data_IF_044332324271
#
_entry.id   IF_044332324271
#
_cell.length_a   1.000
_cell.length_b   1.000
_cell.length_c   1.000
_cell.angle_alpha   90.00
_cell.angle_beta   90.00
_cell.angle_gamma   90.00
#
_symmetry.space_group_name_H-M   'P 1'
#
loop_
_entity.id
_entity.type
_entity.pdbx_description
1 polymer ?
#
# COMPACT_ATOMS: atom_id res chain seq x y z
N UNK A 1 -5.91 18.06 -81.46
CA UNK A 1 -4.97 17.07 -80.69
C UNK A 1 -4.06 17.26 -79.70
N UNK A 2 -4.67 16.66 -78.77
CA UNK A 2 -3.03 16.34 -77.63
C UNK A 2 -2.78 17.38 -76.48
N UNK A 3 -3.23 17.86 -75.30
CA UNK A 3 -3.48 17.58 -74.18
C UNK A 3 -2.16 18.31 -73.38
N UNK A 4 -1.79 18.94 -73.08
CA UNK A 4 -0.89 19.33 -71.92
C UNK A 4 -1.44 18.96 -70.58
N UNK A 5 -0.23 18.19 -70.00
CA UNK A 5 -0.75 17.41 -68.34
C UNK A 5 -0.37 19.21 -67.54
N UNK A 6 -0.59 19.33 -66.80
CA UNK A 6 -0.07 20.24 -65.55
C UNK A 6 -0.24 19.18 -64.53
N UNK A 7 0.95 19.09 -63.89
CA UNK A 7 1.54 17.95 -62.47
C UNK A 7 1.50 18.85 -61.48
N UNK A 8 0.15 18.88 -60.86
CA UNK A 8 -0.10 19.26 -59.49
C UNK A 8 0.66 18.82 -58.66
N UNK A 9 1.96 19.41 -58.19
CA UNK A 9 2.55 18.67 -56.74
C UNK A 9 1.70 19.07 -55.44
N UNK A 10 0.68 18.47 -54.71
CA UNK A 10 0.27 18.19 -53.52
C UNK A 10 1.36 18.07 -52.36
N UNK A 11 2.03 19.39 -52.09
CA UNK A 11 3.04 19.31 -50.92
C UNK A 11 2.13 19.04 -49.74
N UNK A 12 2.06 17.66 -49.00
CA UNK A 12 1.27 17.51 -47.83
C UNK A 12 2.55 17.89 -46.58
N UNK A 13 1.96 19.18 -46.31
CA UNK A 13 1.73 19.58 -45.30
C UNK A 13 1.79 18.41 -43.77
N UNK A 14 2.54 17.48 -43.60
CA UNK A 14 2.50 16.96 -41.89
C UNK A 14 2.67 17.70 -41.17
N UNK A 15 1.25 17.77 -40.28
CA UNK A 15 1.46 18.32 -38.63
C UNK A 15 2.85 17.68 -37.82
N UNK A 16 3.88 18.10 -37.57
CA UNK A 16 4.76 17.61 -36.40
C UNK A 16 3.63 17.40 -34.92
N UNK A 17 3.12 16.46 -35.30
CA UNK A 17 2.77 16.12 -33.78
C UNK A 17 4.27 16.38 -32.88
N UNK A 18 3.80 17.23 -31.73
CA UNK A 18 4.63 17.65 -31.30
C UNK A 18 4.70 16.58 -30.00
N UNK A 19 5.35 16.00 -29.50
CA UNK A 19 5.69 14.96 -28.86
C UNK A 19 5.74 16.06 -27.45
N UNK A 20 4.78 16.03 -26.78
CA UNK A 20 4.63 16.40 -25.26
C UNK A 20 5.92 15.43 -24.70
N UNK A 21 6.69 16.05 -24.15
CA UNK A 21 7.92 15.06 -23.34
C UNK A 21 7.08 15.28 -22.22
N UNK A 22 6.42 14.03 -21.36
CA UNK A 22 5.95 14.07 -20.10
C UNK A 22 6.92 14.12 -19.70
N UNK A 23 7.32 15.39 -18.80
CA UNK A 23 8.45 15.36 -17.47
C UNK A 23 8.02 14.61 -16.70
N UNK A 24 8.49 13.32 -16.11
CA UNK A 24 8.60 12.25 -15.21
C UNK A 24 8.84 12.97 -13.77
N UNK A 25 7.20 13.17 -13.28
CA UNK A 25 7.17 13.93 -11.71
C UNK A 25 8.04 13.04 -11.12
N UNK A 26 9.08 14.34 -10.15
CA UNK A 26 10.57 13.78 -9.67
C UNK A 26 9.95 13.47 -8.13
N UNK A 27 10.60 13.08 -7.49
CA UNK A 27 10.40 12.01 -5.84
C UNK A 27 10.03 13.45 -5.04
N UNK A 28 9.61 13.49 -4.19
CA UNK A 28 8.71 14.20 -3.27
C UNK A 28 8.88 13.60 -1.73
N UNK A 29 8.92 14.74 -0.65
CA UNK A 29 9.10 13.88 0.25
C UNK A 29 7.42 13.75 0.80
N UNK A 30 6.97 13.07 1.71
CA UNK A 30 5.65 12.66 2.04
C UNK A 30 5.51 13.47 3.18
N UNK A 31 4.09 13.98 3.13
CA UNK A 31 3.53 14.67 4.42
C UNK A 31 3.19 14.26 5.45
N UNK A 32 3.16 14.75 6.80
CA UNK A 32 2.50 13.97 7.83
C UNK A 32 1.42 13.43 7.78
N UNK A 33 0.42 13.62 6.87
CA UNK A 33 -0.84 13.48 6.61
C UNK A 33 -0.99 12.09 6.13
N UNK A 34 0.16 11.75 4.92
CA UNK A 34 0.26 10.94 4.18
C UNK A 34 0.71 9.75 5.13
N UNK A 35 1.78 9.72 5.77
CA UNK A 35 2.81 8.74 6.70
C UNK A 35 1.22 8.66 7.45
N UNK A 36 0.56 9.81 8.23
CA UNK A 36 -1.23 9.10 9.35
C UNK A 36 -1.86 8.50 8.19
N UNK A 37 -1.73 8.37 6.91
CA UNK A 37 -3.21 7.67 5.98
C UNK A 37 -1.88 6.65 5.60
N UNK A 38 -1.18 5.84 5.61
CA UNK A 38 -0.37 4.46 5.47
C UNK A 38 -0.25 3.69 6.79
N UNK A 39 -0.17 4.15 7.90
CA UNK A 39 -0.40 3.97 8.97
C UNK A 39 -1.63 3.20 9.39
N UNK A 40 -2.83 4.17 8.75
CA UNK A 40 -4.23 3.79 9.22
C UNK A 40 -4.58 2.33 8.31
N UNK A 41 -3.80 2.64 6.59
CA UNK A 41 -4.46 1.40 5.92
C UNK A 41 -3.87 0.68 6.55
N UNK A 42 -2.56 0.31 7.36
CA UNK A 42 -1.82 -0.97 7.87
C UNK A 42 -2.88 -1.39 8.79
N UNK A 43 -3.52 -0.45 9.95
CA UNK A 43 -4.23 -1.16 10.73
C UNK A 43 -5.73 -1.69 10.04
N UNK A 44 -6.21 -1.10 9.74
CA UNK A 44 -7.18 -1.31 8.62
C UNK A 44 -7.22 -2.59 8.55
N UNK A 45 -6.40 -2.90 7.43
CA UNK A 45 -5.82 -4.43 6.60
C UNK A 45 -5.63 -5.59 7.82
N UNK A 46 -5.12 -5.35 9.25
CA UNK A 46 -5.12 -6.19 10.29
C UNK A 46 -5.90 -6.38 11.01
N UNK A 47 -7.13 -5.43 11.21
CA UNK A 47 -8.22 -5.69 11.54
C UNK A 47 -9.14 -6.47 10.89
N UNK A 48 -9.20 -6.61 9.38
CA UNK A 48 -9.89 -6.61 8.18
C UNK A 48 -9.65 -8.45 7.88
N UNK A 49 -8.34 -8.30 8.28
CA UNK A 49 -8.14 -9.73 7.81
C UNK A 49 -8.33 -10.46 9.02
N UNK A 50 -8.87 -10.18 9.94
CA UNK A 50 -9.08 -10.93 11.51
C UNK A 50 -6.99 -10.54 12.61
N UNK A 51 -5.72 -10.43 12.15
CA UNK A 51 -4.85 -10.53 12.79
C UNK A 51 -4.47 -10.14 13.70
N UNK A 52 -4.98 -8.94 14.08
CA UNK A 52 -5.02 -8.15 15.55
C UNK A 52 -4.55 -9.18 16.61
N UNK A 53 -5.67 -10.19 16.41
CA UNK A 53 -5.02 -11.49 17.73
C UNK A 53 -3.67 -11.89 17.79
N UNK A 54 -2.82 -11.84 16.48
CA UNK A 54 -1.59 -12.45 16.17
C UNK A 54 -0.47 -11.28 16.78
N UNK A 55 -1.03 -10.49 17.58
CA UNK A 55 -0.27 -9.48 18.08
C UNK A 55 0.38 -9.65 19.35
N UNK A 56 -0.76 -9.96 20.11
CA UNK A 56 -0.52 -10.67 21.53
C UNK A 56 0.87 -11.08 21.67
N UNK A 57 1.50 -10.01 23.02
CA UNK A 57 3.23 -10.16 23.13
C UNK A 57 3.72 -9.72 22.48
N UNK A 58 3.54 -8.73 20.71
CA UNK A 58 4.54 -9.09 19.85
C UNK A 58 4.63 -7.06 20.27
N UNK A 59 5.60 -6.57 20.19
CA UNK A 59 5.74 -5.08 20.44
C UNK A 59 5.93 -4.46 21.82
N UNK A 60 5.84 -2.90 22.14
CA UNK A 60 5.53 -2.70 23.58
C UNK A 60 4.00 -2.51 23.40
N UNK A 61 3.48 -2.69 25.43
CA UNK A 61 2.55 -2.94 25.40
C UNK A 61 1.88 -1.49 25.73
N UNK A 62 1.10 -0.77 25.09
CA UNK A 62 0.54 0.31 25.95
C UNK A 62 -1.03 0.72 26.33
N UNK A 63 -1.24 -0.60 26.70
CA UNK A 63 -2.77 -0.96 27.35
C UNK A 63 -2.37 -1.52 28.88
N UNK A 64 -3.02 -2.04 28.86
CA UNK A 64 -2.77 -3.19 30.39
C UNK A 64 -2.57 -4.55 30.77
N UNK A 65 -1.57 -5.52 31.28
CA UNK A 65 -2.14 -6.97 30.76
C UNK A 65 -2.63 -7.63 30.28
N UNK A 66 -4.33 -7.00 30.62
CA UNK A 66 -5.12 -7.87 30.69
C UNK A 66 -6.07 -7.23 29.22
N UNK A 67 -5.60 -5.84 28.92
CA UNK A 67 -5.85 -5.62 27.49
C UNK A 67 -5.03 -5.12 27.15
N UNK A 68 -4.35 -6.21 26.33
CA UNK A 68 -2.86 -5.76 25.23
C UNK A 68 -2.81 -4.93 23.91
N UNK A 69 -2.22 -3.89 24.24
CA UNK A 69 -2.66 -3.06 22.63
C UNK A 69 -1.02 -2.79 22.60
N UNK A 70 -0.88 -3.39 21.62
CA UNK A 70 0.44 -3.67 20.62
C UNK A 70 0.77 -2.48 19.96
N UNK A 71 1.99 -1.26 20.43
CA UNK A 71 2.64 -0.45 20.00
C UNK A 71 3.80 -1.17 18.76
N UNK A 72 4.20 -0.96 17.49
CA UNK A 72 4.97 -1.36 16.50
C UNK A 72 5.50 -0.26 15.86
N UNK A 73 6.67 -0.26 15.08
CA UNK A 73 7.41 0.48 14.53
C UNK A 73 7.03 0.50 12.71
N UNK A 74 6.73 1.21 12.31
CA UNK A 74 6.76 1.32 10.89
C UNK A 74 8.01 2.48 10.70
N UNK A 75 8.38 1.83 9.57
CA UNK A 75 9.57 2.55 8.63
C UNK A 75 9.04 2.87 7.18
N UNK A 76 8.82 3.85 7.05
CA UNK A 76 8.24 4.90 5.47
C UNK A 76 9.29 5.65 5.01
N UNK A 77 10.07 4.73 3.44
CA UNK A 77 10.72 5.54 2.53
C UNK A 77 10.10 7.11 2.72
N UNK A 78 10.90 8.26 3.11
CA UNK A 78 10.86 9.98 3.10
C UNK A 78 10.22 10.13 1.84
N UNK A 79 10.99 9.20 0.80
CA UNK A 79 10.37 10.03 -0.37
C UNK A 79 9.38 9.15 -1.50
N UNK A 80 8.28 9.64 -1.79
CA UNK A 80 7.33 9.17 -2.49
C UNK A 80 8.10 9.03 -3.85
N UNK A 81 7.99 8.10 -4.75
CA UNK A 81 8.00 8.23 -5.93
C UNK A 81 6.79 8.40 -6.94
N UNK A 82 6.85 9.63 -7.37
CA UNK A 82 6.20 10.30 -8.18
C UNK A 82 5.78 10.08 -9.67
N UNK A 83 7.04 9.17 -10.41
CA UNK A 83 7.12 9.08 -11.59
C UNK A 83 6.34 7.62 -11.71
N UNK A 84 6.55 6.61 -10.41
CA UNK A 84 6.27 5.22 -10.90
C UNK A 84 4.66 5.33 -9.58
N UNK A 85 4.54 6.40 -8.83
CA UNK A 85 3.29 6.67 -8.60
C UNK A 85 3.20 5.99 -7.29
N UNK A 86 4.31 5.35 -6.25
CA UNK A 86 4.32 4.42 -5.18
C UNK A 86 4.73 5.03 -4.48
N UNK A 87 4.99 4.91 -2.99
CA UNK A 87 6.28 5.03 -2.01
C UNK A 87 6.20 3.59 -1.60
N UNK A 88 6.91 3.45 -0.31
CA UNK A 88 7.59 2.31 0.24
C UNK A 88 7.72 1.92 1.91
N UNK A 89 7.16 1.16 2.54
CA UNK A 89 6.89 1.10 4.57
C UNK A 89 7.57 -0.79 4.28
N UNK A 90 7.95 -0.30 5.14
CA UNK A 90 8.77 -1.86 6.16
C UNK A 90 7.83 -1.66 7.74
N UNK A 91 6.71 -2.56 8.32
CA UNK A 91 6.50 -3.11 9.34
C UNK A 91 6.29 -4.54 9.72
N UNK A 92 6.04 -4.87 10.33
CA UNK A 92 5.63 -6.55 10.80
C UNK A 92 4.11 -6.39 11.04
N UNK A 93 3.57 -7.47 9.99
CA UNK A 93 2.44 -8.32 9.87
C UNK A 93 2.35 -9.49 10.00
N UNK A 94 1.17 -9.91 11.40
CA UNK A 94 1.69 -10.83 11.87
C UNK A 94 0.43 -11.97 11.01
N UNK A 95 0.60 -13.17 10.84
CA UNK A 95 1.26 -14.01 11.40
C UNK A 95 2.62 -14.01 10.35
N UNK A 96 2.88 -13.34 9.42
CA UNK A 96 3.56 -13.60 8.32
C UNK A 96 5.23 -13.20 9.07
N UNK A 97 5.51 -12.14 9.51
CA UNK A 97 6.87 -11.65 9.87
C UNK A 97 6.72 -10.13 9.00
N UNK A 98 7.96 -9.62 8.85
CA UNK A 98 8.00 -8.49 8.79
C UNK A 98 8.00 -8.55 6.99
N UNK A 99 7.17 -7.65 6.41
CA UNK A 99 7.12 -6.84 4.97
C UNK A 99 7.66 -5.69 4.37
N UNK A 100 8.12 -6.08 3.37
CA UNK A 100 8.68 -4.66 2.85
C UNK A 100 7.66 -4.90 1.80
N UNK A 101 6.94 -3.44 1.34
CA UNK A 101 5.45 -3.06 0.90
C UNK A 101 5.42 -1.98 0.18
N UNK A 102 4.79 -2.16 -1.12
CA UNK A 102 4.36 -0.60 -1.72
C UNK A 102 2.96 -0.52 -1.37
N UNK A 103 3.33 1.08 -1.32
CA UNK A 103 1.82 1.71 -1.32
C UNK A 103 1.20 2.95 -2.02
N UNK A 104 0.35 3.46 -2.68
CA UNK A 104 -0.55 3.55 -3.71
C UNK A 104 -1.18 5.26 -2.97
N UNK A 105 -0.66 6.08 -3.06
CA UNK A 105 -1.55 7.66 -2.53
C UNK A 105 -2.34 7.77 -3.27
N UNK A 106 -3.51 8.54 -2.97
CA UNK A 106 -4.24 9.43 -3.82
C UNK A 106 -5.49 8.26 -4.83
N UNK A 107 -5.77 7.24 -3.92
CA UNK A 107 -6.61 6.29 -4.40
C UNK A 107 -8.49 7.09 -3.45
N UNK A 108 -9.27 7.17 -4.21
CA UNK A 108 -10.23 8.07 -4.16
C UNK A 108 -10.68 7.60 -2.61
N UNK A 109 -10.31 6.87 -1.77
CA UNK A 109 -10.51 6.17 -0.51
C UNK A 109 -9.75 6.11 0.75
N UNK A 110 -8.23 7.17 0.15
CA UNK A 110 -7.48 6.60 0.74
C UNK A 110 -5.72 6.12 0.01
N UNK A 111 -5.02 5.38 1.39
CA UNK A 111 -3.75 4.96 0.84
C UNK A 111 -3.93 3.38 0.58
N UNK A 112 -3.97 3.32 -0.76
CA UNK A 112 -3.60 1.66 -0.72
C UNK A 112 -2.68 0.86 -0.70
N UNK A 113 -2.45 -0.64 -0.10
CA UNK A 113 -0.80 -0.96 0.22
C UNK A 113 -1.37 -2.20 -1.37
N UNK A 114 -0.17 -2.40 -1.66
CA UNK A 114 -0.11 -3.34 -2.53
C UNK A 114 0.02 -4.87 -2.12
N UNK A 115 -0.17 -6.02 -2.96
CA UNK A 115 -0.76 -7.05 -2.69
C UNK A 115 -1.61 -7.77 -1.56
N UNK A 116 -1.65 -9.32 -1.63
CA UNK A 116 -2.56 -8.84 -0.60
C UNK A 116 -2.41 -10.54 0.31
N UNK A 117 -2.02 -10.03 1.73
CA UNK A 117 -1.66 -11.04 2.73
C UNK A 117 -1.90 -12.50 3.15
N UNK A 118 -3.07 -12.92 2.18
CA UNK A 118 -3.26 -14.63 1.80
C UNK A 118 -2.64 -15.36 1.19
N UNK A 119 -1.90 -14.43 0.29
CA UNK A 119 -0.50 -14.66 -0.73
C UNK A 119 0.78 -14.55 0.01
N UNK A 120 0.69 -13.95 0.90
CA UNK A 120 2.02 -14.66 1.92
C UNK A 120 3.06 -13.78 1.23
N UNK A 121 3.01 -12.96 0.27
CA UNK A 121 3.81 -11.96 -0.19
C UNK A 121 4.68 -13.12 -0.53
N UNK A 122 5.11 -13.66 -1.73
CA UNK A 122 5.84 -14.40 -2.13
C UNK A 122 7.21 -13.48 -3.15
N UNK A 123 8.45 -13.74 -3.31
CA UNK A 123 9.32 -13.30 -3.96
C UNK A 123 9.19 -12.51 -5.32
N UNK A 124 8.28 -13.18 -6.11
CA UNK A 124 8.50 -12.59 -7.40
C UNK A 124 7.72 -11.55 -7.43
N UNK A 125 6.76 -10.84 -6.49
CA UNK A 125 6.13 -10.00 -6.50
C UNK A 125 6.98 -8.60 -5.52
N UNK A 126 6.61 -7.43 -5.99
CA UNK A 126 7.66 -6.06 -5.15
C UNK A 126 7.09 -5.78 -3.95
N UNK A 127 6.02 -6.13 -3.11
CA UNK A 127 5.39 -6.29 -1.98
C UNK A 127 6.27 -7.70 -1.20
N UNK A 128 6.74 -8.11 -0.67
CA UNK A 128 7.25 -9.14 -0.11
C UNK A 128 7.82 -9.42 1.37
N UNK A 129 8.33 -10.21 2.16
CA UNK A 129 8.70 -10.73 3.21
C UNK A 129 10.48 -9.96 2.98
N UNK A 130 10.50 -9.62 4.29
CA UNK A 130 12.10 -8.84 4.67
C UNK A 130 13.46 -9.96 4.89
N UNK A 131 12.70 -11.35 4.80
CA UNK A 131 13.49 -12.49 4.72
C UNK A 131 13.84 -12.63 3.54
N UNK A 132 13.41 -12.44 2.31
CA UNK A 132 14.10 -12.65 1.04
C UNK A 132 14.98 -11.62 0.55
N UNK A 133 15.25 -10.16 1.52
CA UNK A 133 15.81 -9.33 0.98
C UNK A 133 17.81 -9.44 2.01
N UNK A 134 18.58 -8.61 1.14
CA UNK A 134 19.67 -8.70 1.95
C UNK A 134 19.55 -7.74 3.41
N UNK A 135 20.37 -8.24 4.46
CA UNK A 135 19.71 -7.54 5.67
C UNK A 135 20.56 -6.25 5.74
N UNK A 136 21.32 -6.17 4.90
CA UNK A 136 22.17 -5.38 5.03
C UNK A 136 21.47 -3.73 4.72
N UNK A 137 20.59 -4.08 3.48
CA UNK A 137 19.63 -3.24 2.86
C UNK A 137 18.37 -3.10 3.73
N UNK A 138 17.66 -3.98 4.13
CA UNK A 138 16.63 -3.81 5.23
C UNK A 138 17.47 -2.86 6.65
N UNK A 139 18.12 -2.94 7.10
CA UNK A 139 18.92 -2.54 8.74
C UNK A 139 19.62 -0.75 8.00
N UNK A 140 20.26 -0.87 6.72
CA UNK A 140 19.68 0.35 6.29
C UNK A 140 18.94 1.29 6.03
N UNK A 141 17.67 0.60 5.42
CA UNK A 141 16.62 1.43 5.36
C UNK A 141 15.54 1.99 6.33
N UNK A 142 15.90 0.88 7.34
CA UNK A 142 15.22 0.83 8.53
C UNK A 142 15.50 2.20 9.13
N UNK A 143 17.04 2.30 8.99
CA UNK A 143 18.09 3.51 9.99
C UNK A 143 17.80 4.75 9.41
N UNK A 144 17.63 4.67 7.67
CA UNK A 144 17.28 6.25 6.89
C UNK A 144 15.82 6.46 7.05
N UNK A 145 14.85 5.42 7.14
CA UNK A 145 13.59 6.28 7.04
C UNK A 145 12.77 6.43 8.12
N UNK A 146 11.37 7.46 7.76
CA UNK A 146 10.90 7.86 8.63
C UNK A 146 10.60 7.13 9.31
N UNK A 147 10.74 6.75 10.57
CA UNK A 147 10.50 5.89 11.64
C UNK A 147 8.99 6.85 12.05
N UNK A 148 8.04 5.79 12.09
CA UNK A 148 6.71 5.51 13.13
C UNK A 148 6.25 4.83 13.91
N UNK A 149 4.60 4.93 14.48
CA UNK A 149 3.92 3.68 15.03
C UNK A 149 2.65 3.77 14.44
N UNK A 150 2.24 2.30 14.94
CA UNK A 150 1.14 2.01 15.00
C UNK A 150 0.41 0.83 15.79
N UNK A 151 -0.48 1.50 16.35
CA UNK A 151 -1.58 0.94 16.96
C UNK A 151 -1.82 -0.49 16.97
N UNK A 152 -2.34 -1.53 17.80
CA UNK A 152 -3.08 -2.36 17.40
C UNK A 152 -3.70 -3.22 18.86
N UNK A 153 -5.29 -2.91 18.64
CA UNK A 153 -5.88 -3.57 20.19
C UNK A 153 -6.21 -5.41 19.69
N UNK A 154 -5.69 -6.16 20.72
CA UNK A 154 -5.43 -7.51 20.67
C UNK A 154 -6.71 -8.01 20.75
N UNK A 155 -7.69 -7.53 21.25
CA UNK A 155 -8.90 -7.28 21.98
C UNK A 155 -9.91 -5.92 21.10
N UNK A 156 -10.29 -5.72 20.33
CA UNK A 156 -10.47 -5.26 19.43
C UNK A 156 -12.27 -5.45 19.57
N UNK A 157 -12.77 -4.51 19.59
CA UNK A 157 -14.05 -4.74 19.41
C UNK A 157 -14.97 -4.91 18.18
N UNK A 158 -16.19 -5.81 18.23
CA UNK A 158 -17.06 -5.60 16.57
C UNK A 158 -17.12 -4.05 15.94
N UNK A 159 -17.63 -3.06 16.28
CA UNK A 159 -17.01 -1.99 15.96
C UNK A 159 -15.99 -1.67 15.47
N UNK A 160 -15.10 -1.65 15.89
CA UNK A 160 -13.58 -1.33 15.15
C UNK A 160 -13.54 -2.13 13.60
N UNK A 161 -13.71 -3.31 14.03
CA UNK A 161 -13.65 -4.13 13.08
C UNK A 161 -13.99 -3.92 11.73
N UNK A 162 -15.63 -3.69 11.69
CA UNK A 162 -16.54 -3.58 10.78
C UNK A 162 -16.16 -1.91 10.65
N UNK A 163 -15.68 -1.54 11.84
CA UNK A 163 -15.11 0.38 10.46
C UNK A 163 -14.28 0.24 9.56
N UNK A 164 -12.92 -0.98 9.83
CA UNK A 164 -12.06 -0.87 9.50
C UNK A 164 -11.98 -1.62 8.00
N UNK A 165 -12.81 -2.84 8.26
CA UNK A 165 -13.51 -3.35 7.39
C UNK A 165 -14.05 -2.36 6.29
N UNK A 166 -15.19 -1.44 6.53
CA UNK A 166 -15.27 -0.67 5.17
C UNK A 166 -14.43 0.46 4.38
N UNK A 167 -13.83 0.41 5.95
CA UNK A 167 -12.68 1.80 5.08
C UNK A 167 -11.88 0.75 4.22
N UNK A 168 -11.27 -0.21 4.32
CA UNK A 168 -10.54 -1.36 3.36
C UNK A 168 -11.13 -1.59 2.35
N UNK A 169 -12.35 -1.85 2.15
CA UNK A 169 -13.67 -2.08 1.17
C UNK A 169 -13.65 -1.28 0.09
N UNK A 170 -13.84 0.25 0.96
CA UNK A 170 -13.66 1.70 0.11
C UNK A 170 -12.33 0.97 -0.57
N UNK A 171 -11.28 1.14 -0.06
CA UNK A 171 -9.58 1.00 -0.87
C UNK A 171 -9.53 0.21 -1.88
N UNK A 172 -9.65 -0.79 -1.85
CA UNK A 172 -9.42 -2.21 -2.60
C UNK A 172 -10.64 -2.43 -3.69
N UNK A 173 -11.49 -2.43 -3.21
CA UNK A 173 -13.00 -3.11 -3.38
C UNK A 173 -13.42 -4.61 -2.56
N UNK A 174 -12.39 -4.88 -1.80
CA UNK A 174 -12.70 -5.95 -0.83
C UNK A 174 -12.91 -6.31 0.26
N UNK A 175 -13.13 -6.67 1.20
CA UNK A 175 -13.39 -6.51 2.67
C UNK A 175 -13.08 -8.17 3.09
N UNK A 176 -11.86 -8.80 3.76
CA UNK A 176 -11.95 -10.20 3.78
C UNK A 176 -12.91 -10.32 5.35
N UNK A 177 -13.25 -9.46 6.24
CA UNK A 177 -14.27 -9.91 7.18
C UNK A 177 -15.92 -9.79 6.49
N UNK A 178 -15.80 -8.73 5.62
CA UNK A 178 -17.24 -9.19 5.12
C UNK A 178 -17.73 -10.51 4.30
N UNK A 179 -16.47 -10.81 3.28
CA UNK A 179 -16.77 -11.92 2.60
C UNK A 179 -16.51 -13.37 4.05
N UNK A 180 -16.14 -13.37 4.50
CA UNK A 180 -16.38 -14.45 5.98
C UNK A 180 -17.53 -14.48 6.95
N UNK A 181 -18.31 -13.13 6.54
CA UNK A 181 -19.47 -12.95 7.44
C UNK A 181 -20.35 -12.69 6.78
N UNK A 182 -20.51 -12.97 5.14
CA UNK A 182 -21.50 -13.04 4.33
C UNK A 182 -22.66 -14.30 5.06
N UNK A 183 -23.47 -14.43 4.90
CA UNK A 183 -24.63 -16.03 5.12
C UNK A 183 -24.58 -17.02 4.22
N UNK A 184 -24.03 -16.22 3.09
CA UNK A 184 -23.76 -17.57 1.90
C UNK A 184 -22.66 -18.08 2.07
N UNK A 185 -21.48 -17.97 3.23
CA UNK A 185 -20.28 -18.00 3.34
C UNK A 185 -19.68 -18.64 4.30
N UNK A 186 -20.78 -18.48 5.16
CA UNK A 186 -20.51 -19.22 6.87
C UNK A 186 -20.34 -20.74 6.60
N UNK A 187 -19.28 -20.96 7.30
CA UNK A 187 -18.88 -22.61 7.71
C UNK A 187 -20.39 -23.52 7.52
N UNK A 188 -20.28 -24.33 7.08
CA UNK A 188 -21.85 -24.99 7.37
C UNK A 188 -20.96 -26.54 8.34
#
# INVERSE_FOLDING_TARGET
MKRICFLVICVLAMPLSGASAQTKAKSRPLTSAEIQSVERAIQDEIYDYDYFRSFYQIGENIGTPEHWISRLHVYINPAYDAADGHGVVIYKLMPYGQVYRLFFLGSKNGVQLDGDPQNKFPITQPSRLTVYMDEDEVCRDERTWTKSFFNIDTAATPAIIEAASKRQKARTGFSYWEHEHEPDNAPK
#
